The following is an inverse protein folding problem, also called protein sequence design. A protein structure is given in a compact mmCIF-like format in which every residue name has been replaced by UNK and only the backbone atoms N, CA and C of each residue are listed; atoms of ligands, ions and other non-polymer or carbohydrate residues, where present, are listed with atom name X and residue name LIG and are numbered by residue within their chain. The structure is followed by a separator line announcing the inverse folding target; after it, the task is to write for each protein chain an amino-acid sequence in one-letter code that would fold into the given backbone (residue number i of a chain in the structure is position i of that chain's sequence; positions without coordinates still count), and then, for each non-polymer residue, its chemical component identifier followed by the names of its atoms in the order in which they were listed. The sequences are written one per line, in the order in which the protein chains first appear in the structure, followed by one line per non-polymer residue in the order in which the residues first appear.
data_IF_800814245636
#
_entry.id   IF_800814245636
#
_cell.length_a   1.000
_cell.length_b   1.000
_cell.length_c   1.000
_cell.angle_alpha   90.00
_cell.angle_beta   90.00
_cell.angle_gamma   90.00
#
_symmetry.space_group_name_H-M   'P 1'
#
loop_
_entity.id
_entity.type
_entity.pdbx_description
1 polymer ?
#
# COMPACT_ATOMS: atom_id res chain seq x y z
N UNK A 1 16.90 3.71 17.47
CA UNK A 1 16.69 2.71 15.93
C UNK A 1 15.26 2.61 15.65
N UNK A 2 14.26 1.73 16.52
CA UNK A 2 13.13 1.42 16.03
C UNK A 2 12.38 2.76 15.31
N UNK A 3 12.29 3.76 16.61
CA UNK A 3 11.78 5.44 15.75
C UNK A 3 12.45 5.77 14.61
N UNK A 4 13.30 5.55 14.56
CA UNK A 4 14.38 6.48 13.25
C UNK A 4 13.66 5.59 12.02
N UNK A 5 13.56 3.93 11.99
CA UNK A 5 13.72 3.29 11.50
C UNK A 5 11.65 3.15 10.71
N UNK A 6 10.60 3.70 11.37
CA UNK A 6 9.46 3.67 11.35
C UNK A 6 9.29 4.74 10.49
N UNK A 7 10.05 5.75 11.14
CA UNK A 7 10.14 7.71 10.05
C UNK A 7 10.70 7.10 8.73
N UNK A 8 11.71 6.42 8.82
CA UNK A 8 12.20 6.32 7.19
C UNK A 8 11.10 5.41 6.56
N UNK A 9 10.26 3.93 6.94
CA UNK A 9 9.49 3.80 6.27
C UNK A 9 8.55 4.59 5.81
N UNK A 10 7.66 5.68 6.57
CA UNK A 10 7.02 6.55 6.38
C UNK A 10 7.25 7.35 5.27
N UNK A 11 8.46 7.34 5.77
CA UNK A 11 9.10 8.98 4.56
C UNK A 11 9.12 8.45 3.18
N UNK A 12 10.13 7.66 3.08
CA UNK A 12 9.69 6.60 2.07
C UNK A 12 8.95 5.71 1.33
N UNK A 13 7.66 5.83 1.90
CA UNK A 13 6.17 5.41 1.34
C UNK A 13 5.64 6.69 0.60
N UNK A 14 5.82 8.13 1.55
CA UNK A 14 5.18 9.35 1.32
C UNK A 14 5.90 9.67 -0.28
N UNK A 15 7.28 9.60 -0.09
CA UNK A 15 8.31 10.03 -1.56
C UNK A 15 7.62 9.31 -2.79
N UNK A 16 7.15 8.58 -2.80
CA UNK A 16 6.62 7.83 -3.22
C UNK A 16 5.57 7.86 -3.76
N UNK A 17 4.46 8.17 -2.70
CA UNK A 17 2.92 8.67 -3.48
C UNK A 17 2.67 10.16 -3.90
N UNK A 18 3.88 10.75 -2.99
CA UNK A 18 4.13 12.37 -3.97
C UNK A 18 4.26 12.26 -5.10
N UNK A 19 5.82 11.56 -5.98
CA UNK A 19 5.85 10.89 -7.05
C UNK A 19 4.85 10.55 -8.20
N UNK A 20 3.91 9.47 -7.17
CA UNK A 20 2.79 8.99 -8.16
C UNK A 20 1.78 9.84 -8.39
N UNK A 21 1.79 11.52 -7.49
CA UNK A 21 0.84 12.36 -7.91
C UNK A 21 1.36 13.30 -9.17
N UNK A 22 3.26 13.39 -8.84
CA UNK A 22 3.63 14.02 -9.90
C UNK A 22 3.64 13.45 -11.40
N UNK A 23 3.61 12.16 -11.55
CA UNK A 23 3.39 11.31 -12.54
C UNK A 23 2.16 11.33 -13.00
N UNK A 24 1.04 10.98 -12.06
CA UNK A 24 -0.39 11.98 -12.84
C UNK A 24 -0.76 13.14 -13.69
N UNK A 25 0.12 14.41 -13.14
CA UNK A 25 0.13 15.35 -13.32
C UNK A 25 1.02 15.92 -14.92
N UNK A 26 2.38 15.12 -14.64
CA UNK A 26 3.51 15.83 -15.78
C UNK A 26 3.26 14.48 -16.85
N UNK A 27 2.98 13.22 -16.91
CA UNK A 27 2.96 12.45 -17.50
C UNK A 27 1.59 11.88 -18.09
N UNK A 28 0.48 11.99 -17.28
CA UNK A 28 -0.38 11.44 -17.58
C UNK A 28 -0.70 9.96 -16.99
N UNK A 29 -0.07 8.93 -16.22
CA UNK A 29 0.28 7.98 -15.26
C UNK A 29 -0.56 7.99 -13.94
N UNK A 30 -1.41 6.98 -14.40
CA UNK A 30 -2.80 6.75 -13.31
C UNK A 30 -1.83 6.54 -12.34
N UNK A 31 -2.35 7.19 -10.96
CA UNK A 31 -1.41 6.60 -9.76
C UNK A 31 -2.23 5.25 -9.32
N UNK A 32 -1.38 4.39 -8.76
CA UNK A 32 -2.21 3.40 -7.72
C UNK A 32 -3.21 3.36 -7.28
N UNK A 33 -4.27 2.29 -7.07
CA UNK A 33 -5.46 2.68 -6.21
C UNK A 33 -5.58 1.48 -5.53
N UNK A 34 -4.89 2.17 -4.29
CA UNK A 34 -4.43 1.01 -2.98
C UNK A 34 -5.92 0.54 -2.69
N UNK A 35 -6.83 1.04 -2.99
CA UNK A 35 -8.07 0.37 -2.67
C UNK A 35 -8.57 -0.99 -3.10
N UNK A 36 -7.72 -1.48 -3.94
CA UNK A 36 -7.47 -2.81 -4.59
C UNK A 36 -7.11 -3.74 -3.69
N UNK A 37 -6.11 -3.20 -3.03
CA UNK A 37 -4.95 -3.69 -2.12
C UNK A 37 -5.71 -4.57 -0.35
N UNK A 38 -6.87 -3.21 -0.26
CA UNK A 38 -7.50 -3.43 0.75
C UNK A 38 -9.11 -3.89 0.34
N UNK A 39 -9.36 -4.31 -0.88
CA UNK A 39 -10.16 -5.01 -1.63
C UNK A 39 -9.73 -6.62 -1.06
N UNK A 40 -8.58 -7.03 -2.00
CA UNK A 40 -7.81 -8.09 -1.36
C UNK A 40 -7.64 -8.60 -0.34
N UNK A 41 -7.22 -7.66 0.71
CA UNK A 41 -7.33 -8.19 2.50
C UNK A 41 -8.77 -8.43 2.82
N UNK A 42 -9.98 -7.17 2.54
CA UNK A 42 -10.68 -7.65 3.26
C UNK A 42 -11.87 -8.96 2.49
N UNK A 43 -11.24 -9.03 1.29
CA UNK A 43 -11.94 -10.77 0.85
C UNK A 43 -10.99 -11.58 0.97
N UNK A 44 -9.82 -11.74 1.66
CA UNK A 44 -8.78 -12.63 2.00
C UNK A 44 -9.59 -13.12 3.48
N UNK A 45 -9.78 -12.01 4.04
CA UNK A 45 -10.43 -12.66 5.56
C UNK A 45 -12.15 -13.18 5.74
N UNK A 46 -12.68 -13.15 4.01
CA UNK A 46 -13.92 -13.87 4.21
C UNK A 46 -13.51 -14.82 3.05
N UNK A 47 -12.28 -15.68 3.33
CA UNK A 47 -11.99 -16.63 2.45
C UNK A 47 -11.73 -16.78 1.45
N UNK A 48 -11.68 -15.49 0.36
CA UNK A 48 -11.26 -15.68 -1.24
C UNK A 48 -10.02 -14.66 -1.21
N UNK A 49 -9.17 -16.06 -1.06
CA UNK A 49 -7.49 -15.37 -1.41
C UNK A 49 -7.32 -15.24 -3.55
N UNK A 50 -7.63 -16.25 -4.48
CA UNK A 50 -7.57 -15.73 -5.55
C UNK A 50 -9.04 -14.70 -6.23
N UNK A 51 -8.44 -14.07 -7.19
CA UNK A 51 -9.62 -13.20 -7.41
C UNK A 51 -9.35 -13.42 -9.22
N UNK A 52 -10.13 -13.59 -9.83
CA UNK A 52 -10.57 -13.75 -11.23
C UNK A 52 -9.69 -12.67 -11.96
N UNK A 53 -9.87 -11.26 -11.09
CA UNK A 53 -9.45 -10.03 -11.40
C UNK A 53 -10.14 -9.13 -10.00
N UNK A 54 -9.20 -8.68 -9.70
CA UNK A 54 -9.55 -7.33 -8.36
C UNK A 54 -9.94 -6.56 -8.43
N UNK A 55 -9.80 -6.10 -9.80
CA UNK A 55 -10.77 -4.88 -10.47
C UNK A 55 -12.37 -5.23 -10.38
N UNK A 56 -12.67 -6.36 -10.95
CA UNK A 56 -14.46 -6.50 -11.24
C UNK A 56 -14.97 -7.25 -9.69
N UNK A 57 -14.06 -7.09 -8.48
CA UNK A 57 -14.35 -8.10 -7.17
C UNK A 57 -14.95 -7.13 -7.01
N UNK A 58 -16.55 -7.25 -5.77
CA UNK A 58 -17.39 -6.11 -5.63
C UNK A 58 -16.07 -5.36 -4.04
N UNK A 59 -17.06 -4.16 -4.42
CA UNK A 59 -16.05 -2.88 -3.26
C UNK A 59 -16.68 -3.56 -1.73
N UNK A 60 -15.85 -3.87 -0.56
CA UNK A 60 -15.91 -3.82 0.82
C UNK A 60 -16.22 -1.86 1.26
N UNK A 61 -17.24 -1.63 2.11
CA UNK A 61 -16.96 -0.57 3.16
C UNK A 61 -15.41 -1.00 4.09
N UNK A 62 -14.60 0.60 3.80
CA UNK A 62 -13.41 0.49 4.51
C UNK A 62 -11.77 -0.01 3.40
N UNK A 63 -12.47 -0.50 2.59
CA UNK A 63 -11.10 -1.04 0.90
C UNK A 63 -10.15 -0.20 1.32
N UNK A 64 -10.62 1.48 0.80
CA UNK A 64 -9.89 2.61 0.30
C UNK A 64 -8.75 2.56 2.19
N UNK A 65 -9.41 2.49 3.32
CA UNK A 65 -8.86 2.86 4.48
C UNK A 65 -8.02 1.38 4.93
N UNK A 66 -8.22 0.25 4.51
CA UNK A 66 -7.26 -0.81 4.60
C UNK A 66 -6.14 -0.80 3.70
N UNK A 67 -6.61 -0.51 2.33
CA UNK A 67 -5.22 -0.39 1.60
C UNK A 67 -3.99 0.49 1.79
N UNK A 68 -4.78 2.00 2.76
CA UNK A 68 -3.39 2.85 2.72
C UNK A 68 -3.22 2.34 3.68
N UNK A 69 -3.52 1.78 4.61
CA UNK A 69 -3.04 1.51 6.35
C UNK A 69 -2.01 0.46 6.18
N UNK A 70 -2.20 -0.41 4.87
CA UNK A 70 -1.47 -1.46 4.66
C UNK A 70 -0.08 -0.99 4.19
N UNK A 71 -0.50 -0.04 2.87
CA UNK A 71 0.52 0.34 2.28
C UNK A 71 2.04 1.10 2.75
N UNK A 72 1.55 1.58 4.34
CA UNK A 72 2.22 2.84 5.02
C UNK A 72 2.70 1.76 6.10
N UNK A 73 2.37 0.41 6.90
CA UNK A 73 2.86 -0.41 7.02
C UNK A 73 4.20 -1.49 6.11
N UNK A 74 3.48 -1.66 5.36
CA UNK A 74 4.37 -2.47 4.28
C UNK A 74 5.67 -1.67 4.22
N UNK A 75 5.69 0.32 3.51
CA UNK A 75 6.66 0.31 3.59
C UNK A 75 8.05 0.70 5.11
N UNK A 76 6.83 0.46 6.46
CA UNK A 76 7.62 0.65 7.34
C UNK A 76 7.99 -1.01 8.06
N UNK A 77 7.49 -2.08 7.69
CA UNK A 77 8.58 -3.47 7.58
C UNK A 77 9.59 -3.39 6.69
N UNK A 78 9.40 -2.96 5.68
CA UNK A 78 10.59 -3.00 4.43
C UNK A 78 12.13 -2.31 5.10
N UNK A 79 11.22 -0.95 6.09
CA UNK A 79 12.47 -0.34 5.94
C UNK A 79 13.15 -0.98 7.15
N UNK A 80 12.77 -1.91 8.03
CA UNK A 80 13.32 -2.76 9.26
C UNK A 80 14.13 -3.94 8.02
N UNK A 81 14.34 -4.56 7.35
CA UNK A 81 14.75 -5.43 6.66
C UNK A 81 16.42 -5.57 6.47
N UNK A 82 16.90 -4.34 6.15
CA UNK A 82 18.30 -4.22 6.45
C UNK A 82 18.94 -4.51 7.57
N UNK A 83 18.25 -3.91 8.84
CA UNK A 83 18.44 -3.87 10.29
C UNK A 83 18.59 -5.45 10.83
N UNK A 84 17.83 -7.06 9.75
CA UNK A 84 17.57 -7.65 10.02
C UNK A 84 18.74 -8.22 8.99
N UNK A 85 19.16 -8.07 8.18
CA UNK A 85 19.95 -8.64 7.61
C UNK A 85 22.28 -8.09 7.47
N UNK A 86 22.05 -7.52 8.68
CA UNK A 86 23.27 -6.33 9.02
C UNK A 86 23.19 -6.66 10.48
#
# INVERSE_FOLDING_TARGET
MVVKTVITGIGATLIMDLWSWCQKDLLKILPLNYALVGRWILWLSRGKLCHRTIVSTPEIAGERLTGWVFHYLTGIVFAFVPLVLY
#
